data_IF_925137955133
#
_entry.id   IF_925137955133
#
_cell.length_a   1.000
_cell.length_b   1.000
_cell.length_c   1.000
_cell.angle_alpha   90.00
_cell.angle_beta   90.00
_cell.angle_gamma   90.00
#
_symmetry.space_group_name_H-M   'P 1'
#
loop_
_entity.id
_entity.type
_entity.pdbx_description
1 polymer ?
#
# COMPACT_ATOMS: atom_id res chain seq x y z
N UNK A 1 3.68 -11.39 -17.47
CA UNK A 1 2.84 -9.87 -15.94
C UNK A 1 2.21 -11.30 -14.82
N UNK A 2 2.53 -10.66 -13.97
CA UNK A 2 1.97 -11.52 -12.44
C UNK A 2 0.84 -10.72 -12.17
N UNK A 3 1.30 -9.34 -11.78
CA UNK A 3 0.10 -8.51 -11.09
C UNK A 3 0.17 -7.13 -11.59
N UNK A 4 -0.89 -6.20 -11.91
CA UNK A 4 -1.03 -5.03 -12.06
C UNK A 4 -1.00 -4.44 -11.04
N UNK A 5 -0.75 -3.14 -10.69
CA UNK A 5 -1.09 -1.86 -9.95
C UNK A 5 -1.45 -0.84 -10.25
N UNK A 6 -2.95 -0.45 -9.94
CA UNK A 6 -3.20 0.84 -10.23
C UNK A 6 -2.93 1.70 -9.40
N UNK A 7 -2.02 2.80 -9.44
CA UNK A 7 -1.78 3.91 -8.82
C UNK A 7 -2.75 5.24 -8.96
N UNK A 8 -3.98 5.92 -7.79
CA UNK A 8 -4.63 6.88 -8.66
C UNK A 8 -5.17 7.91 -6.91
N UNK A 9 -5.08 8.89 -7.13
CA UNK A 9 -5.67 9.82 -6.54
C UNK A 9 -6.73 10.06 -6.43
N UNK A 10 -7.52 9.93 -4.94
CA UNK A 10 -8.63 9.39 -4.75
C UNK A 10 -10.11 11.20 -5.14
N UNK A 11 -9.40 11.60 -4.42
CA UNK A 11 -10.20 13.08 -4.48
C UNK A 11 -10.36 13.95 -6.13
N UNK A 12 -9.37 13.30 -7.03
CA UNK A 12 -9.75 13.98 -8.22
C UNK A 12 -10.64 13.34 -9.60
N UNK A 13 -11.17 14.32 -10.04
CA UNK A 13 -12.39 13.66 -11.02
C UNK A 13 -11.41 12.55 -12.06
N UNK A 14 -10.35 12.55 -12.41
CA UNK A 14 -9.51 11.84 -13.35
C UNK A 14 -9.54 9.97 -12.75
N UNK A 15 -8.64 10.65 -11.55
CA UNK A 15 -7.92 9.26 -10.55
C UNK A 15 -8.97 8.36 -9.95
N UNK A 16 -9.95 9.35 -9.44
CA UNK A 16 -11.10 8.73 -8.53
C UNK A 16 -11.84 8.48 -9.21
N UNK A 17 -12.83 8.70 -10.67
CA UNK A 17 -13.03 8.26 -11.69
C UNK A 17 -12.85 7.08 -12.38
N UNK A 18 -11.73 7.04 -12.70
CA UNK A 18 -10.88 6.06 -13.37
C UNK A 18 -10.87 4.66 -12.99
N UNK A 19 -10.17 4.83 -11.82
CA UNK A 19 -9.57 3.43 -10.32
C UNK A 19 -10.41 2.14 -11.00
N UNK A 20 -11.88 2.15 -10.49
CA UNK A 20 -12.68 1.44 -10.82
C UNK A 20 -12.94 0.27 -11.93
N UNK A 21 -12.90 1.40 -12.87
CA UNK A 21 -12.77 1.05 -14.46
C UNK A 21 -11.90 0.47 -15.23
N UNK A 22 -10.65 0.72 -14.41
CA UNK A 22 -9.47 0.55 -14.46
C UNK A 22 -8.87 -1.24 -14.02
N UNK A 23 -9.29 -0.99 -12.88
CA UNK A 23 -9.51 -2.79 -12.13
C UNK A 23 -10.20 -3.87 -12.47
N UNK A 24 -11.56 -3.27 -12.96
CA UNK A 24 -12.20 -4.13 -13.98
C UNK A 24 -11.78 -4.55 -15.43
N UNK A 25 -10.88 -3.18 -16.17
CA UNK A 25 -10.18 -3.80 -17.17
C UNK A 25 -9.03 -4.88 -16.91
N UNK A 26 -8.37 -4.61 -16.04
CA UNK A 26 -6.94 -4.97 -15.74
C UNK A 26 -7.73 -6.34 -15.22
N UNK A 27 -8.46 -6.97 -14.62
CA UNK A 27 -9.25 -8.28 -14.21
C UNK A 27 -9.52 -9.38 -15.69
N UNK A 28 -10.56 -8.22 -16.73
CA UNK A 28 -10.30 -8.90 -17.44
C UNK A 28 -9.25 -9.75 -18.62
N UNK A 29 -8.23 -8.27 -18.43
CA UNK A 29 -7.16 -9.03 -19.13
C UNK A 29 -6.81 -10.30 -18.27
N UNK A 30 -6.31 -10.08 -17.28
CA UNK A 30 -5.62 -11.79 -16.61
C UNK A 30 -7.30 -12.65 -16.99
N UNK A 31 -8.11 -12.87 -16.69
CA UNK A 31 -9.12 -13.76 -17.26
C UNK A 31 -8.96 -14.13 -19.30
N UNK A 32 -8.68 -12.99 -19.80
CA UNK A 32 -8.14 -13.03 -20.98
C UNK A 32 -7.32 -14.03 -21.22
N UNK A 33 -5.95 -14.08 -20.37
CA UNK A 33 -4.86 -14.72 -20.50
C UNK A 33 -4.93 -15.65 -19.41
N UNK A 34 -6.19 -16.49 -19.35
CA UNK A 34 -6.71 -17.32 -18.53
C UNK A 34 -6.00 -17.95 -17.07
N UNK A 35 -6.04 -15.97 -16.32
CA UNK A 35 -5.31 -16.62 -14.92
C UNK A 35 -6.91 -16.62 -13.95
N UNK A 36 -6.93 -17.70 -13.30
CA UNK A 36 -8.11 -18.01 -12.38
C UNK A 36 -8.66 -16.87 -11.14
N UNK A 37 -7.12 -16.43 -10.78
CA UNK A 37 -7.24 -15.48 -9.74
C UNK A 37 -7.11 -13.72 -9.71
N UNK A 38 -7.92 -13.82 -11.42
CA UNK A 38 -7.45 -12.32 -11.49
C UNK A 38 -7.91 -11.37 -10.59
N UNK A 39 -9.07 -11.07 -9.92
CA UNK A 39 -9.18 -10.13 -8.79
C UNK A 39 -7.95 -10.44 -7.84
N UNK A 40 -7.51 -10.91 -7.65
CA UNK A 40 -5.80 -11.23 -6.74
C UNK A 40 -5.18 -10.46 -7.15
N UNK A 41 -5.18 -10.67 -8.61
CA UNK A 41 -3.73 -9.86 -9.37
C UNK A 41 -3.67 -8.58 -9.83
N UNK A 42 -4.67 -7.96 -9.31
CA UNK A 42 -5.17 -6.67 -9.31
C UNK A 42 -4.79 -5.75 -8.53
N UNK A 43 -4.04 -5.25 -7.84
CA UNK A 43 -3.91 -4.39 -6.46
C UNK A 43 -3.91 -2.75 -6.92
N UNK A 44 -4.89 -1.64 -6.09
CA UNK A 44 -4.36 -0.44 -5.77
C UNK A 44 -3.53 0.49 -4.99
N UNK A 45 -2.86 1.49 -5.37
CA UNK A 45 -2.60 2.37 -4.52
C UNK A 45 -3.49 3.56 -4.80
N UNK A 46 -4.04 4.11 -3.21
CA UNK A 46 -4.60 4.94 -3.14
C UNK A 46 -4.09 6.23 -2.32
N UNK A 47 -3.65 7.64 -3.20
CA UNK A 47 -3.78 8.45 -2.68
C UNK A 47 -4.37 9.32 -1.70
N UNK A 48 -4.72 9.74 -0.50
CA UNK A 48 -5.62 10.80 0.20
C UNK A 48 -4.86 12.44 -0.39
N UNK A 49 -6.08 13.32 0.02
CA UNK A 49 -5.46 14.53 -0.34
C UNK A 49 -4.71 15.06 0.47
N UNK A 50 -3.93 15.57 0.64
CA UNK A 50 -3.41 16.68 2.09
C UNK A 50 -5.07 17.73 2.53
N UNK A 51 -4.78 17.86 3.76
CA UNK A 51 -5.65 18.48 4.69
C UNK A 51 -5.81 19.81 3.99
N UNK A 52 -4.88 20.52 3.51
CA UNK A 52 -4.83 21.53 2.62
C UNK A 52 -5.33 21.97 1.70
N UNK A 53 -6.07 20.64 1.00
CA UNK A 53 -7.16 20.24 -0.53
C UNK A 53 -7.92 19.85 -0.19
N UNK A 54 -8.07 19.31 1.34
CA UNK A 54 -9.99 18.69 2.10
C UNK A 54 -10.33 20.48 2.48
N UNK A 55 -9.89 21.19 2.68
CA UNK A 55 -10.07 22.42 2.38
C UNK A 55 -11.79 23.05 1.55
N UNK A 56 -11.60 21.83 0.27
CA UNK A 56 -12.63 22.98 -1.03
C UNK A 56 -13.28 20.97 -0.65
N UNK A 57 -14.65 21.30 -0.33
CA UNK A 57 -15.96 20.32 0.38
C UNK A 57 -15.96 19.30 -1.00
N UNK A 58 -15.90 19.84 -2.27
CA UNK A 58 -15.83 18.87 -2.96
C UNK A 58 -14.69 17.48 -3.03
N UNK A 59 -13.05 18.14 -3.04
CA UNK A 59 -12.01 17.10 -2.78
C UNK A 59 -12.54 16.07 -1.91
N UNK A 60 -13.07 16.89 -0.35
CA UNK A 60 -13.22 16.51 0.53
C UNK A 60 -14.23 14.69 0.55
N UNK A 61 -15.63 15.27 -0.45
CA UNK A 61 -16.29 14.35 -0.47
C UNK A 61 -15.99 13.27 -1.38
N UNK A 62 -15.62 13.71 -2.71
CA UNK A 62 -15.08 12.99 -2.94
C UNK A 62 -13.78 11.68 -2.80
N UNK A 63 -13.34 11.74 -2.03
CA UNK A 63 -12.11 11.44 -1.15
C UNK A 63 -12.61 10.73 -0.52
N UNK A 64 -13.68 11.06 0.55
CA UNK A 64 -14.81 10.15 1.32
C UNK A 64 -15.31 8.74 0.05
N UNK A 65 -16.55 9.61 -0.58
CA UNK A 65 -16.89 8.29 -1.74
C UNK A 65 -15.83 7.43 -1.85
N UNK A 66 -14.69 7.99 -2.58
CA UNK A 66 -14.36 7.01 -3.07
C UNK A 66 -13.31 6.29 -2.35
N UNK A 67 -12.76 6.50 -1.26
CA UNK A 67 -12.05 5.84 -0.44
C UNK A 67 -12.87 4.53 0.30
N UNK A 68 -14.56 5.18 0.69
CA UNK A 68 -15.45 3.94 1.22
C UNK A 68 -15.85 2.80 0.15
N UNK A 69 -16.06 3.28 -0.78
CA UNK A 69 -15.49 2.59 -2.34
C UNK A 69 -14.63 1.50 -2.09
N UNK A 70 -13.50 2.19 -2.44
CA UNK A 70 -12.35 1.22 -2.43
C UNK A 70 -12.00 -0.05 -1.18
N UNK A 71 -12.46 0.73 -0.37
CA UNK A 71 -12.38 -0.30 0.84
C UNK A 71 -13.05 -1.44 1.10
N UNK A 72 -14.78 -1.18 0.73
CA UNK A 72 -15.66 -1.97 0.46
C UNK A 72 -15.29 -3.26 -0.78
N UNK A 73 -14.30 -2.91 -1.51
CA UNK A 73 -14.13 -3.52 -2.77
C UNK A 73 -13.12 -4.38 -2.42
N UNK A 74 -11.91 -3.67 -1.60
CA UNK A 74 -11.02 -4.39 -1.16
C UNK A 74 -11.71 -5.56 0.14
N UNK A 75 -11.95 -5.42 0.57
CA UNK A 75 -13.03 -6.17 1.70
C UNK A 75 -13.75 -7.25 1.55
N UNK A 76 -14.39 -7.17 0.18
CA UNK A 76 -15.04 -8.39 -0.46
C UNK A 76 -14.48 -8.85 -1.45
N UNK A 77 -13.16 -8.92 -1.44
CA UNK A 77 -12.11 -9.39 -2.62
C UNK A 77 -12.15 -9.14 -4.15
N UNK A 78 -12.58 -8.27 -4.15
CA UNK A 78 -13.06 -7.51 -5.57
C UNK A 78 -11.89 -7.39 -6.32
N UNK A 79 -10.45 -6.79 -5.68
CA UNK A 79 -9.14 -6.39 -5.89
C UNK A 79 -8.30 -6.79 -4.84
N UNK A 80 -6.94 -7.13 -4.66
CA UNK A 80 -6.15 -6.77 -3.52
C UNK A 80 -4.73 -6.73 -4.11
N UNK A 81 -3.91 -5.93 -3.56
CA UNK A 81 -4.44 -5.49 -2.23
C UNK A 81 -4.92 -3.73 -2.00
N UNK A 82 -5.27 -3.19 -1.22
CA UNK A 82 -5.19 -1.93 -1.45
C UNK A 82 -4.24 -1.43 -0.22
N UNK A 83 -3.59 -0.39 -0.82
CA UNK A 83 -2.57 0.86 -0.16
C UNK A 83 -3.12 1.94 -0.19
N UNK A 84 -3.36 2.17 0.88
CA UNK A 84 -3.63 3.99 1.31
C UNK A 84 -2.89 4.66 1.76
N UNK A 85 -1.90 5.68 0.67
CA UNK A 85 -1.33 7.23 0.97
C UNK A 85 -1.55 7.93 1.69
N UNK A 86 -1.26 8.53 2.74
CA UNK A 86 -1.79 9.29 3.23
C UNK A 86 -0.44 10.33 2.99
N UNK A 87 -0.60 11.58 2.07
CA UNK A 87 0.39 12.74 2.09
C UNK A 87 0.31 13.65 3.47
N UNK A 88 -0.21 13.73 3.91
CA UNK A 88 -0.19 14.68 5.31
C UNK A 88 0.98 13.90 5.91
N UNK A 89 0.88 12.63 6.04
CA UNK A 89 1.49 12.09 7.16
C UNK A 89 2.71 12.22 6.66
N UNK A 90 2.80 11.61 5.50
CA UNK A 90 4.74 12.21 4.91
C UNK A 90 4.55 13.83 4.75
N UNK A 91 4.13 14.02 4.44
CA UNK A 91 4.73 15.91 4.60
C UNK A 91 4.84 16.11 6.14
N UNK A 92 4.39 15.36 7.14
CA UNK A 92 4.98 15.78 8.44
C UNK A 92 6.52 15.00 8.93
N UNK A 93 6.56 14.18 8.09
CA UNK A 93 8.08 13.59 8.49
C UNK A 93 9.22 14.07 7.32
N UNK A 94 8.49 15.05 6.63
CA UNK A 94 9.60 16.24 5.64
C UNK A 94 8.91 17.26 6.15
N UNK A 95 8.74 17.80 7.06
CA UNK A 95 8.72 19.20 7.35
C UNK A 95 9.44 20.85 6.51
N UNK A 96 10.79 20.69 6.54
CA UNK A 96 11.47 21.22 5.73
C UNK A 96 11.37 20.74 3.67
N UNK A 97 10.74 20.06 3.64
CA UNK A 97 10.66 19.90 1.59
C UNK A 97 10.08 21.38 1.02
N UNK A 98 10.61 21.68 0.32
CA UNK A 98 9.79 22.52 -0.57
C UNK A 98 8.79 21.93 -1.74
N UNK A 99 7.88 22.97 -2.20
CA UNK A 99 6.83 22.55 -3.05
C UNK A 99 7.33 21.88 -4.29
N UNK A 100 8.71 22.24 -4.64
CA UNK A 100 9.20 21.63 -5.89
C UNK A 100 9.66 20.06 -5.75
N UNK A 101 10.14 19.79 -4.48
CA UNK A 101 10.93 18.64 -3.93
C UNK A 101 9.68 17.85 -3.20
N UNK A 102 8.21 18.33 -3.31
CA UNK A 102 7.55 17.47 -2.08
C UNK A 102 6.99 15.98 -3.01
N UNK A 103 6.60 16.27 -4.01
CA UNK A 103 5.95 14.79 -5.14
C UNK A 103 7.01 14.32 -5.38
N UNK A 104 8.22 14.47 -5.65
CA UNK A 104 9.12 13.69 -6.02
C UNK A 104 10.07 13.00 -4.78
N UNK A 105 9.63 13.10 -3.49
CA UNK A 105 10.39 12.57 -1.89
C UNK A 105 8.76 11.84 -1.91
N UNK A 106 7.77 11.84 -2.25
CA UNK A 106 6.32 11.37 -1.88
C UNK A 106 6.61 9.73 -2.77
N UNK A 107 6.84 10.27 -4.02
CA UNK A 107 6.53 9.47 -4.69
C UNK A 107 8.23 8.25 -4.61
N UNK A 108 9.39 9.25 -4.66
CA UNK A 108 10.55 7.90 -4.27
C UNK A 108 9.97 6.93 -3.16
N UNK A 109 9.25 7.61 -1.92
CA UNK A 109 9.34 6.96 -0.60
C UNK A 109 8.38 5.83 -0.86
N UNK A 110 7.42 6.05 -1.92
CA UNK A 110 6.02 4.79 -1.91
C UNK A 110 7.08 4.03 -2.55
N UNK A 111 7.62 3.95 -3.59
CA UNK A 111 8.18 2.99 -4.78
C UNK A 111 9.11 2.66 -4.25
N UNK A 112 10.06 3.61 -3.23
CA UNK A 112 11.04 2.48 -2.26
C UNK A 112 10.66 1.58 -1.45
N UNK A 113 9.49 1.52 -1.15
CA UNK A 113 8.90 0.71 -0.20
C UNK A 113 8.63 -0.92 -1.01
N UNK A 114 8.21 -0.60 -2.06
CA UNK A 114 7.67 -1.37 -3.17
C UNK A 114 8.87 -2.33 -3.32
N UNK A 115 9.86 -1.40 -3.72
CA UNK A 115 10.99 -2.03 -4.86
C UNK A 115 11.91 -2.47 -3.75
N UNK A 116 11.71 -2.38 -2.65
CA UNK A 116 12.66 -3.24 -1.56
C UNK A 116 11.72 -4.66 -1.18
N UNK A 117 10.64 -4.90 -1.05
CA UNK A 117 10.14 -6.15 -1.07
C UNK A 117 10.01 -6.70 -1.86
N UNK A 118 10.08 -6.22 -3.40
CA UNK A 118 10.13 -7.12 -4.88
C UNK A 118 11.61 -7.76 -4.48
N UNK A 119 12.59 -6.35 -4.48
CA UNK A 119 13.60 -7.13 -3.83
C UNK A 119 14.39 -8.27 -3.40
N UNK A 120 13.60 -8.02 -2.41
CA UNK A 120 13.73 -8.94 -1.07
C UNK A 120 13.64 -10.10 -1.67
N UNK A 121 12.09 -10.11 -2.08
CA UNK A 121 11.48 -11.71 -2.61
C UNK A 121 12.46 -12.04 -3.86
N UNK A 122 13.35 -11.64 -4.57
CA UNK A 122 14.20 -12.25 -5.56
C UNK A 122 14.97 -12.53 -4.90
N UNK A 123 15.58 -12.23 -3.72
CA UNK A 123 17.18 -12.83 -3.33
C UNK A 123 17.24 -14.34 -2.81
N UNK A 124 18.43 -14.57 -3.26
CA UNK A 124 18.76 -15.93 -2.49
C UNK A 124 19.20 -15.64 -0.98
N UNK A 125 18.73 -16.11 -0.08
CA UNK A 125 19.29 -16.48 1.26
C UNK A 125 19.74 -17.30 1.71
N UNK A 126 20.98 -17.57 2.38
CA UNK A 126 21.17 -18.88 3.17
C UNK A 126 20.61 -19.93 4.39
N UNK A 127 19.87 -18.85 5.14
CA UNK A 127 18.83 -19.62 5.94
C UNK A 127 17.41 -19.95 5.55
N UNK A 128 16.89 -18.55 4.74
CA UNK A 128 15.34 -18.73 5.24
C UNK A 128 15.21 -17.58 3.96
N UNK A 129 14.65 -18.00 2.46
CA UNK A 129 13.59 -17.28 1.83
C UNK A 129 12.55 -16.75 2.14
N UNK A 130 12.64 -15.69 1.74
CA UNK A 130 11.05 -14.60 1.66
C UNK A 130 11.23 -14.84 0.22
N UNK A 131 10.47 -15.74 -0.70
CA UNK A 131 9.87 -16.28 -2.03
C UNK A 131 9.13 -15.07 -2.39
N UNK A 132 9.09 -15.51 -3.34
CA UNK A 132 7.95 -14.28 -4.78
C UNK A 132 6.37 -15.07 -4.39
N UNK A 133 6.21 -16.34 -3.69
CA UNK A 133 5.46 -17.12 -3.27
C UNK A 133 4.89 -16.51 -2.00
N UNK A 134 5.72 -16.57 -0.95
CA UNK A 134 5.33 -15.98 0.20
C UNK A 134 4.98 -14.33 0.10
N UNK A 135 5.67 -13.69 -0.72
CA UNK A 135 4.85 -12.32 -1.12
C UNK A 135 3.64 -11.97 -1.53
N UNK A 136 3.55 -13.15 -2.48
CA UNK A 136 2.13 -13.41 -3.53
C UNK A 136 0.94 -13.92 -2.50
N UNK A 137 1.39 -14.56 -1.38
CA UNK A 137 0.01 -14.39 -0.81
C UNK A 137 -0.07 -13.44 -0.03
N UNK A 138 1.12 -12.60 0.97
CA UNK A 138 0.53 -11.16 1.50
C UNK A 138 -0.56 -10.42 0.91
N UNK A 139 0.06 -10.37 -0.89
CA UNK A 139 -0.40 -9.44 -1.43
C UNK A 139 -2.04 -9.83 -1.72
N UNK A 140 -2.00 -10.84 -1.72
CA UNK A 140 -3.39 -11.89 -2.06
C UNK A 140 -4.50 -12.02 -1.21
N UNK A 141 -4.23 -11.40 -0.02
CA UNK A 141 -4.97 -10.83 1.62
C UNK A 141 -5.99 -10.20 0.76
N UNK A 142 -7.19 -10.11 1.59
CA UNK A 142 -7.91 -9.11 1.80
C UNK A 142 -7.82 -7.55 2.90
N UNK A 143 -8.68 -6.60 2.22
CA UNK A 143 -8.47 -5.51 2.98
C UNK A 143 -7.43 -4.25 2.78
N UNK A 144 -7.13 -3.80 3.83
CA UNK A 144 -5.89 -2.70 3.00
C UNK A 144 -4.45 -3.66 3.25
N UNK A 145 -3.59 -3.38 2.44
CA UNK A 145 -2.32 -3.89 2.76
C UNK A 145 -1.48 -2.74 3.65
N UNK A 146 -0.14 -2.63 4.61
CA UNK A 146 0.20 -2.00 5.55
C UNK A 146 1.73 -2.29 4.94
N UNK A 147 2.57 -1.61 4.92
CA UNK A 147 4.49 -1.95 4.55
C UNK A 147 4.76 -0.57 5.68
N UNK A 148 5.83 -1.32 6.11
CA UNK A 148 7.19 -0.68 7.07
C UNK A 148 8.20 -1.47 7.00
N UNK A 149 9.82 -0.56 7.33
CA UNK A 149 10.49 -0.65 6.75
C UNK A 149 11.72 0.34 8.31
N UNK A 150 12.08 -0.81 9.16
CA UNK A 150 12.80 -0.33 10.01
C UNK A 150 14.29 -0.38 10.47
N UNK A 151 14.86 0.19 11.24
CA UNK A 151 16.30 -0.02 11.56
C UNK A 151 16.19 -0.57 12.83
N UNK A 152 16.92 -1.78 13.17
CA UNK A 152 16.57 -1.81 14.27
C UNK A 152 18.45 -1.64 15.36
N UNK A 153 18.10 -1.09 16.15
CA UNK A 153 19.69 -1.07 16.90
C UNK A 153 19.70 -1.89 18.29
N UNK A 154 18.48 -1.96 19.07
CA UNK A 154 18.67 -3.30 20.21
C UNK A 154 18.36 -5.13 19.37
N UNK A 155 18.91 -5.09 19.12
CA UNK A 155 18.64 -6.47 18.22
C UNK A 155 19.39 -7.37 19.02
N UNK A 156 20.13 -7.28 20.32
CA UNK A 156 20.19 -8.37 21.46
C UNK A 156 18.93 -8.43 22.48
N UNK A 157 18.14 -7.65 22.38
CA UNK A 157 17.09 -7.64 23.33
C UNK A 157 16.22 -8.58 22.92
N UNK A 158 15.11 -9.23 24.00
CA UNK A 158 14.73 -10.79 23.49
C UNK A 158 12.90 -9.70 23.12
N UNK A 159 12.81 -8.64 22.93
CA UNK A 159 11.55 -7.90 22.84
C UNK A 159 12.16 -6.92 22.06
N UNK A 160 13.59 -6.38 21.83
CA UNK A 160 14.06 -5.52 20.46
C UNK A 160 13.10 -5.42 19.13
N UNK A 161 13.34 -6.58 18.73
CA UNK A 161 12.58 -6.95 17.04
C UNK A 161 11.34 -6.23 17.07
N UNK A 162 10.33 -7.32 18.15
CA UNK A 162 9.31 -7.12 17.89
C UNK A 162 8.76 -5.63 18.21
N UNK A 163 9.16 -5.24 19.20
CA UNK A 163 8.56 -3.70 19.52
C UNK A 163 9.13 -2.47 18.68
N UNK A 164 10.28 -3.00 17.62
CA UNK A 164 10.59 -2.40 16.30
C UNK A 164 9.56 -2.62 15.30
N UNK A 165 9.78 -3.78 15.31
CA UNK A 165 8.44 -3.85 13.97
C UNK A 165 6.95 -3.50 14.57
N UNK A 166 6.86 -3.77 15.61
CA UNK A 166 5.10 -3.26 16.12
C UNK A 166 5.05 -1.63 16.09
N UNK A 167 5.73 -1.25 16.44
CA UNK A 167 5.98 0.00 16.07
C UNK A 167 5.90 0.92 14.94
N UNK A 168 6.63 -0.08 14.27
CA UNK A 168 6.94 0.62 12.46
C UNK A 168 5.30 0.59 11.63
N UNK A 169 4.85 -0.94 12.40
CA UNK A 169 3.41 -1.21 11.58
C UNK A 169 2.31 -0.12 11.78
N UNK A 170 2.48 0.08 13.42
CA UNK A 170 1.52 1.28 14.22
C UNK A 170 1.56 2.71 13.47
N UNK A 171 3.17 3.01 12.78
CA UNK A 171 3.54 4.55 12.52
C UNK A 171 4.23 4.85 11.17
N UNK A 172 3.70 3.45 10.58
CA UNK A 172 4.13 3.37 9.14
C UNK A 172 3.97 4.90 8.63
N UNK A 173 4.98 4.96 6.98
CA UNK A 173 4.53 6.10 6.25
C UNK A 173 3.70 6.38 5.10
N UNK A 174 2.88 5.01 5.06
CA UNK A 174 1.42 5.19 4.33
C UNK A 174 0.52 5.51 5.42
N UNK A 175 -0.39 5.26 5.13
CA UNK A 175 -1.55 5.46 6.14
C UNK A 175 -2.02 4.82 6.94
N UNK A 176 -2.39 5.35 8.95
CA UNK A 176 -1.93 4.47 10.05
C UNK A 176 -3.23 4.46 10.44
N UNK A 177 -3.81 3.68 11.65
CA UNK A 177 -5.01 4.00 12.32
C UNK A 177 -5.72 2.16 12.00
N UNK A 178 -4.75 1.77 11.42
CA UNK A 178 -5.30 -0.03 11.54
C UNK A 178 -5.38 -0.92 12.58
N UNK A 179 -6.24 -1.58 13.19
CA UNK A 179 -6.02 -2.69 13.92
C UNK A 179 -5.52 -3.39 13.62
N UNK A 180 -4.09 -3.59 13.59
CA UNK A 180 -3.35 -4.60 13.44
C UNK A 180 -4.02 -6.07 14.52
N UNK A 181 -5.01 -6.26 14.84
CA UNK A 181 -5.21 -7.68 15.65
C UNK A 181 -6.21 -8.36 14.44
N UNK A 182 -6.24 -7.61 13.69
CA UNK A 182 -7.68 -7.58 12.24
C UNK A 182 -6.81 -8.18 11.06
N UNK A 183 -5.31 -8.00 11.41
CA UNK A 183 -4.49 -8.94 10.26
C UNK A 183 -4.45 -10.38 9.61
N UNK A 184 -4.93 -10.63 9.02
CA UNK A 184 -5.13 -12.05 8.19
C UNK A 184 -3.96 -12.84 7.30
N UNK A 185 -2.89 -11.71 7.24
CA UNK A 185 -1.75 -12.35 6.88
C UNK A 185 -0.61 -11.22 7.26
N UNK A 186 0.51 -11.60 7.82
CA UNK A 186 1.43 -10.65 7.91
C UNK A 186 2.98 -11.54 7.63
N UNK A 187 3.98 -11.11 6.63
CA UNK A 187 5.31 -11.68 6.44
C UNK A 187 6.23 -10.33 6.72
N UNK A 188 7.43 -10.56 7.28
CA UNK A 188 8.77 -9.82 7.16
C UNK A 188 9.77 -10.26 6.89
N UNK A 189 10.98 -9.39 6.75
CA UNK A 189 12.23 -9.97 6.39
C UNK A 189 12.74 -9.33 7.89
N UNK A 190 13.90 -10.01 8.67
CA UNK A 190 14.91 -9.24 9.68
C UNK A 190 16.25 -9.79 9.41
#
# INVERSE_FOLDING_TARGET
IDRIIICAGVAGGSGGGSVVPLVELAKKYFTYVGKKDAAERVGVIASLPTTGECASPTVATNAFNKMTELCKLAETKKFSPLIIVDNDKIKKLYPKLTVKAFWPTINNTVSGLFHIFNVLANQNSDLTSFDPQDYDSVMKSSGCMIMGVTGVKDYESDTGISKALKSNLESTLLAGGFDLKTATAAAGVV
#
